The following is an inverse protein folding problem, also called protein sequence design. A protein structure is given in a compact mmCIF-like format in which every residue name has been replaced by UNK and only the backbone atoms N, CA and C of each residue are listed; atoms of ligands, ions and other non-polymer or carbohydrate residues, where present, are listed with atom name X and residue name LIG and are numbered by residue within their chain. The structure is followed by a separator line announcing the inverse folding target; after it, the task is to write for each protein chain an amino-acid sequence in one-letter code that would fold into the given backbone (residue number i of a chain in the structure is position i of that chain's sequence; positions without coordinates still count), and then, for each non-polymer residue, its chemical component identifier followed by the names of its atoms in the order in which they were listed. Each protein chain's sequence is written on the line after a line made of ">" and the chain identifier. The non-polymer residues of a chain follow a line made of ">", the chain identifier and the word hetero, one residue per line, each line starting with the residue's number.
data_IF_226367052949
#
_entry.id   IF_226367052949
#
_cell.length_a   1.000
_cell.length_b   1.000
_cell.length_c   1.000
_cell.angle_alpha   90.00
_cell.angle_beta   90.00
_cell.angle_gamma   90.00
#
_symmetry.space_group_name_H-M   'P 1'
#
loop_
_entity.id
_entity.type
_entity.pdbx_description
1 polymer ?
#
# COMPACT_ATOMS: atom_id res chain seq x y z
N UNK A 1 21.73 -16.81 3.95
CA UNK A 1 20.59 -17.38 4.79
C UNK A 1 19.68 -16.63 5.96
N UNK A 2 20.18 -15.98 6.06
CA UNK A 2 18.65 -14.36 6.99
C UNK A 2 18.04 -14.21 6.55
N UNK A 3 17.72 -14.20 4.87
CA UNK A 3 16.76 -13.90 3.71
C UNK A 3 15.55 -14.78 3.56
N UNK A 4 16.57 -16.24 3.54
CA UNK A 4 15.63 -17.11 2.57
C UNK A 4 14.27 -17.46 4.08
N UNK A 5 14.51 -17.52 5.30
CA UNK A 5 13.72 -17.61 6.56
C UNK A 5 12.20 -16.86 6.29
N UNK A 6 12.34 -15.64 6.75
CA UNK A 6 10.87 -15.04 5.98
C UNK A 6 10.64 -14.92 4.85
N UNK A 7 11.42 -15.14 3.76
CA UNK A 7 10.46 -15.06 2.57
C UNK A 7 9.81 -16.75 2.33
N UNK A 8 10.60 -18.04 2.88
CA UNK A 8 9.88 -18.97 3.10
C UNK A 8 8.43 -18.99 3.97
N UNK A 9 8.35 -18.46 4.90
CA UNK A 9 7.63 -18.03 5.92
C UNK A 9 6.38 -17.26 5.17
N UNK A 10 6.53 -16.14 4.47
CA UNK A 10 5.42 -15.50 3.67
C UNK A 10 4.82 -16.26 2.67
N UNK A 11 5.62 -16.86 2.06
CA UNK A 11 5.30 -17.91 0.75
C UNK A 11 3.95 -19.09 1.53
N UNK A 12 4.60 -19.44 2.78
CA UNK A 12 3.86 -20.82 3.20
C UNK A 12 2.41 -20.12 3.83
N UNK A 13 2.54 -19.32 4.40
CA UNK A 13 0.99 -18.13 4.67
C UNK A 13 0.69 -17.91 3.66
N UNK A 14 0.97 -17.21 2.81
CA UNK A 14 0.36 -16.72 1.02
C UNK A 14 -0.25 -17.81 0.42
N UNK A 15 0.62 -18.92 0.73
CA UNK A 15 -0.22 -20.41 0.02
C UNK A 15 -1.13 -20.90 0.60
N UNK A 16 -1.19 -21.31 2.59
CA UNK A 16 -2.38 -21.29 2.81
C UNK A 16 -3.22 -20.15 2.93
N UNK A 17 -3.26 -18.95 2.91
CA UNK A 17 -4.58 -17.80 2.88
C UNK A 17 -4.88 -18.23 1.16
N UNK A 18 -4.81 -18.22 0.56
CA UNK A 18 -5.11 -18.45 -0.83
C UNK A 18 -5.93 -20.11 -0.43
N UNK A 19 -5.68 -21.28 -0.05
CA UNK A 19 -6.14 -22.42 -0.15
C UNK A 19 -7.34 -22.23 0.78
N UNK A 20 -7.36 -21.38 1.73
CA UNK A 20 -8.17 -21.11 2.85
C UNK A 20 -9.50 -20.07 2.33
N UNK A 21 -9.22 -19.50 1.41
CA UNK A 21 -10.17 -19.05 0.73
C UNK A 21 -10.79 -19.15 -0.36
N UNK A 22 -10.48 -20.63 -1.19
CA UNK A 22 -11.38 -21.40 -1.81
C UNK A 22 -11.95 -22.73 -1.54
N UNK A 23 -11.20 -23.23 -0.50
CA UNK A 23 -11.68 -24.41 0.17
C UNK A 23 -12.37 -24.34 1.31
N UNK A 24 -13.50 -24.64 1.24
CA UNK A 24 -14.95 -24.61 2.45
C UNK A 24 -14.39 -25.54 3.12
N UNK A 25 -13.57 -26.21 3.98
CA UNK A 25 -13.61 -27.56 4.83
C UNK A 25 -13.50 -26.92 5.89
N UNK A 26 -13.78 -27.93 6.80
CA UNK A 26 -14.55 -27.31 8.19
C UNK A 26 -12.73 -26.41 8.83
N UNK A 27 -12.00 -27.82 9.09
CA UNK A 27 -10.36 -28.15 9.36
C UNK A 27 -10.14 -26.41 9.33
N UNK A 28 -10.21 -26.37 8.07
CA UNK A 28 -9.22 -25.04 7.06
C UNK A 28 -9.58 -23.48 7.49
N UNK A 29 -11.25 -23.71 7.75
CA UNK A 29 -12.29 -22.76 8.25
C UNK A 29 -11.78 -22.05 9.59
N UNK A 30 -11.46 -23.19 10.78
CA UNK A 30 -11.33 -22.98 11.62
C UNK A 30 -9.68 -22.40 11.98
N UNK A 31 -8.66 -22.86 11.59
CA UNK A 31 -7.15 -22.17 11.26
C UNK A 31 -7.45 -21.54 10.84
N UNK A 32 -7.84 -21.02 9.67
CA UNK A 32 -7.68 -19.33 8.73
C UNK A 32 -8.54 -18.68 9.96
N UNK A 33 -9.55 -18.71 10.83
CA UNK A 33 -10.44 -18.20 11.39
C UNK A 33 -9.27 -17.94 12.56
N UNK A 34 -8.49 -18.99 13.49
CA UNK A 34 -7.94 -18.31 14.44
C UNK A 34 -6.21 -17.61 13.87
N UNK A 35 -6.29 -18.05 12.94
CA UNK A 35 -4.48 -17.26 12.42
C UNK A 35 -5.62 -15.53 12.29
N UNK A 36 -6.67 -15.67 11.87
CA UNK A 36 -7.06 -14.22 11.28
C UNK A 36 -7.59 -13.42 12.47
N UNK A 37 -8.25 -13.33 13.61
CA UNK A 37 -9.03 -13.20 14.32
C UNK A 37 -7.38 -12.81 16.10
N UNK A 38 -6.79 -13.83 16.08
CA UNK A 38 -6.20 -13.81 17.03
C UNK A 38 -4.89 -13.40 16.48
N UNK A 39 -3.65 -14.13 15.62
CA UNK A 39 -2.14 -13.92 15.22
C UNK A 39 -2.86 -12.47 14.16
N UNK A 40 -3.14 -12.66 13.15
CA UNK A 40 -3.14 -11.24 12.31
C UNK A 40 -3.85 -9.77 12.90
N UNK A 41 -4.79 -10.18 14.18
CA UNK A 41 -5.38 -9.04 14.64
C UNK A 41 -4.11 -8.55 15.34
N UNK A 42 -3.48 -9.55 16.33
CA UNK A 42 -2.41 -8.50 16.98
C UNK A 42 -0.93 -8.40 16.30
N UNK A 43 -0.98 -9.02 15.17
CA UNK A 43 0.56 -8.76 14.26
C UNK A 43 0.30 -7.24 13.57
N UNK A 44 -1.30 -7.24 12.98
CA UNK A 44 -1.46 -6.26 12.67
C UNK A 44 -1.61 -4.61 13.57
N UNK A 45 -1.88 -4.77 14.76
CA UNK A 45 -1.75 -3.74 15.70
C UNK A 45 -0.13 -3.10 15.79
N UNK A 46 0.72 -4.27 16.25
CA UNK A 46 1.97 -3.92 16.29
C UNK A 46 2.28 -3.29 15.37
N UNK A 47 2.40 -4.17 13.63
CA UNK A 47 2.61 -3.68 12.69
C UNK A 47 2.06 -2.39 11.98
N UNK A 48 1.49 -1.97 12.50
CA UNK A 48 1.08 -0.31 12.05
C UNK A 48 1.42 0.40 13.31
N UNK A 49 1.87 0.28 14.90
CA UNK A 49 2.83 1.30 15.10
C UNK A 49 4.24 1.18 14.54
N UNK A 50 4.85 -0.20 13.97
CA UNK A 50 5.90 0.19 13.71
C UNK A 50 6.11 0.07 12.12
N UNK A 51 4.86 0.27 11.28
CA UNK A 51 5.13 1.24 10.27
C UNK A 51 5.34 2.28 10.48
N UNK A 52 3.89 2.90 10.76
CA UNK A 52 3.68 4.70 11.16
C UNK A 52 5.24 5.12 11.35
N UNK A 53 5.96 4.51 12.67
CA UNK A 53 7.36 4.58 13.20
C UNK A 53 8.04 4.72 12.35
N UNK A 54 8.73 4.18 11.54
CA UNK A 54 9.15 3.76 10.38
C UNK A 54 9.04 5.13 9.23
N UNK A 55 7.99 5.35 8.92
CA UNK A 55 7.86 6.17 8.86
C UNK A 55 8.10 7.62 8.69
N UNK A 56 7.64 7.94 10.00
CA UNK A 56 7.97 9.14 10.77
C UNK A 56 9.24 9.52 11.37
N UNK A 57 10.23 8.31 11.57
CA UNK A 57 11.66 7.89 11.95
C UNK A 57 12.23 8.38 10.32
N UNK A 58 12.16 7.97 9.33
CA UNK A 58 12.62 7.95 7.62
C UNK A 58 12.49 9.87 7.61
N UNK A 59 10.94 10.23 7.72
CA UNK A 59 11.00 11.27 6.93
C UNK A 59 11.69 12.68 8.04
N UNK A 60 11.50 12.57 8.91
CA UNK A 60 11.91 13.18 10.21
C UNK A 60 14.00 13.48 10.46
N UNK A 61 14.43 12.02 10.03
CA UNK A 61 15.95 12.15 9.74
C UNK A 61 16.13 12.88 8.56
N UNK A 62 15.38 12.63 7.36
CA UNK A 62 15.69 13.24 6.28
C UNK A 62 15.23 14.64 6.10
N UNK A 63 14.69 15.02 6.92
CA UNK A 63 14.26 16.54 7.15
C UNK A 63 15.87 16.99 8.46
N UNK A 64 15.68 16.72 9.12
CA UNK A 64 17.35 16.89 10.06
C UNK A 64 18.35 16.61 9.42
N UNK A 65 19.14 16.09 8.53
CA UNK A 65 19.95 15.63 7.83
C UNK A 65 20.28 17.03 6.62
N UNK A 66 19.01 17.61 6.31
CA UNK A 66 19.26 18.15 4.62
C UNK A 66 19.52 17.64 3.92
N UNK A 67 18.73 16.37 3.71
CA UNK A 67 19.39 15.22 2.79
C UNK A 67 18.58 15.91 1.03
N UNK A 68 18.58 15.86 0.10
CA UNK A 68 18.33 15.65 -1.25
C UNK A 68 16.63 15.52 -1.10
N UNK A 69 15.73 16.69 -1.56
CA UNK A 69 14.17 16.46 -1.45
C UNK A 69 13.82 16.44 -0.40
N UNK A 70 14.49 16.78 1.00
CA UNK A 70 13.81 16.97 2.26
C UNK A 70 12.72 17.69 2.74
N UNK A 71 11.96 19.09 1.99
CA UNK A 71 11.07 19.95 1.67
C UNK A 71 10.00 18.92 1.76
N UNK A 72 9.57 17.88 0.79
CA UNK A 72 8.71 16.85 0.63
C UNK A 72 8.38 15.87 1.72
N UNK A 73 9.25 15.92 2.44
CA UNK A 73 8.91 14.78 3.69
C UNK A 73 8.23 15.76 4.92
N UNK A 74 7.70 17.52 4.85
CA UNK A 74 6.57 18.00 5.27
C UNK A 74 5.55 17.72 5.04
N UNK A 75 5.37 17.49 3.63
CA UNK A 75 3.97 17.32 2.96
C UNK A 75 3.57 15.84 3.53
N UNK A 76 4.86 14.76 3.19
CA UNK A 76 4.42 13.34 3.98
C UNK A 76 3.96 13.27 5.30
N UNK A 77 4.34 14.25 5.99
CA UNK A 77 3.84 13.82 7.33
C UNK A 77 2.63 15.15 8.13
N UNK A 78 2.55 15.89 7.04
CA UNK A 78 1.52 16.45 7.27
C UNK A 78 0.14 15.88 6.56
N UNK A 79 0.19 15.34 5.38
CA UNK A 79 -0.70 14.14 4.89
C UNK A 79 -0.75 13.13 5.50
N UNK A 80 -0.12 12.27 6.38
CA UNK A 80 -0.05 11.62 7.26
C UNK A 80 -1.11 11.78 8.47
N UNK A 81 -0.95 13.09 8.99
CA UNK A 81 -1.27 13.37 10.37
C UNK A 81 -2.81 13.45 10.35
N UNK A 82 -3.26 14.48 8.86
CA UNK A 82 -4.19 14.52 8.15
C UNK A 82 -5.25 12.95 7.75
N UNK A 83 -4.73 12.35 7.17
CA UNK A 83 -5.46 11.21 6.74
C UNK A 83 -5.39 10.40 7.94
N UNK A 84 -4.69 10.32 8.87
CA UNK A 84 -4.85 9.70 10.11
C UNK A 84 -6.02 10.03 11.36
N UNK A 85 -6.15 11.83 11.28
CA UNK A 85 -7.46 12.24 11.60
C UNK A 85 -8.78 11.85 11.22
N UNK A 86 -8.80 11.81 9.75
CA UNK A 86 -9.92 11.68 9.03
C UNK A 86 -10.12 10.28 9.30
N UNK A 87 -9.50 9.33 9.47
CA UNK A 87 -9.87 7.60 9.76
C UNK A 87 -10.45 7.19 10.72
N UNK A 88 -9.28 7.84 11.66
CA UNK A 88 -10.01 7.97 13.14
C UNK A 88 -11.26 8.30 13.46
N UNK A 89 -11.82 9.38 12.97
CA UNK A 89 -12.85 10.60 13.51
C UNK A 89 -13.87 10.89 12.36
N UNK A 90 -13.55 10.76 10.97
CA UNK A 90 -14.29 11.06 9.78
C UNK A 90 -15.02 10.76 9.31
N UNK A 91 -14.77 9.14 9.62
CA UNK A 91 -16.22 8.22 9.20
C UNK A 91 -15.64 7.47 7.51
N UNK A 92 -15.88 6.31 6.78
CA UNK A 92 -15.89 5.79 6.21
C UNK A 92 -16.67 6.54 4.83
N UNK A 93 -18.10 6.95 4.73
CA UNK A 93 -18.44 7.21 4.22
C UNK A 93 -19.55 8.25 4.55
N UNK A 94 -20.28 8.82 2.86
CA UNK A 94 -21.57 10.03 3.68
C UNK A 94 -22.96 9.33 4.51
N UNK A 95 -22.74 7.58 4.16
CA UNK A 95 -24.02 7.35 4.89
C UNK A 95 -23.62 6.77 5.95
N UNK A 96 -22.03 6.68 6.75
CA UNK A 96 -21.66 6.08 7.87
C UNK A 96 -20.58 7.01 8.63
N UNK A 97 -21.23 8.27 8.64
CA UNK A 97 -20.52 9.49 9.26
C UNK A 97 -19.79 9.12 10.80
N UNK A 98 -18.59 9.70 10.78
CA UNK A 98 -17.52 9.41 11.88
C UNK A 98 -18.08 11.09 12.99
N UNK A 99 -17.51 10.83 13.89
CA UNK A 99 -17.82 12.44 15.24
C UNK A 99 -17.29 13.26 14.34
N UNK A 100 -16.22 13.68 13.22
CA UNK A 100 -16.32 14.99 12.86
C UNK A 100 -16.85 14.91 11.62
N UNK A 101 -17.77 16.18 11.13
CA UNK A 101 -18.14 16.69 10.21
C UNK A 101 -16.72 16.51 8.81
N UNK A 102 -17.26 15.41 7.60
CA UNK A 102 -15.90 15.42 6.92
C UNK A 102 -16.60 16.10 5.39
N UNK A 103 -17.09 17.45 5.27
CA UNK A 103 -17.73 17.73 4.32
C UNK A 103 -17.96 19.35 4.58
N UNK A 104 -17.34 19.75 3.58
CA UNK A 104 -17.58 21.84 3.68
C UNK A 104 -17.85 21.99 2.75
N UNK A 105 -18.80 22.68 2.65
CA UNK A 105 -19.92 22.74 1.28
C UNK A 105 -20.08 21.27 -0.07
N UNK A 106 -19.66 21.28 -1.13
CA UNK A 106 -19.57 20.65 -1.80
C UNK A 106 -18.27 19.90 -2.02
N UNK A 107 -17.32 20.13 -0.80
CA UNK A 107 -16.00 19.49 -0.81
C UNK A 107 -16.41 18.16 0.07
N UNK A 108 -16.09 17.06 0.13
CA UNK A 108 -16.10 16.15 1.11
C UNK A 108 -14.72 15.54 1.10
N UNK A 109 -14.31 15.04 2.45
CA UNK A 109 -12.75 14.52 2.26
C UNK A 109 -12.95 13.27 3.79
N UNK A 110 -14.06 12.57 3.25
CA UNK A 110 -14.34 11.00 4.05
C UNK A 110 -13.12 10.06 3.29
N UNK A 111 -12.84 9.36 4.06
CA UNK A 111 -11.93 8.06 4.04
C UNK A 111 -11.84 7.31 2.29
N UNK A 112 -13.50 6.88 2.02
CA UNK A 112 -13.40 6.94 0.80
C UNK A 112 -13.15 7.69 -0.60
N UNK A 113 -13.49 8.91 -0.10
CA UNK A 113 -13.08 10.06 -0.81
C UNK A 113 -11.78 10.17 -1.38
N UNK A 114 -10.90 10.15 -0.51
CA UNK A 114 -9.49 10.04 -0.10
C UNK A 114 -8.87 9.23 -0.69
N UNK A 115 -9.64 7.69 -0.47
CA UNK A 115 -8.96 6.65 -1.33
C UNK A 115 -9.54 6.74 -3.04
N UNK A 116 -10.32 7.22 -3.28
CA UNK A 116 -10.56 7.22 -4.42
C UNK A 116 -10.41 8.52 -5.48
N UNK A 117 -9.81 9.68 -4.61
CA UNK A 117 -9.11 10.40 -5.46
C UNK A 117 -7.21 10.62 -5.11
N UNK A 118 -6.75 10.36 -4.43
CA UNK A 118 -5.73 9.98 -3.68
C UNK A 118 -5.02 8.55 -4.44
N UNK A 119 -5.73 7.33 -3.27
CA UNK A 119 -5.03 6.01 -3.96
C UNK A 119 -5.23 5.06 -5.30
N UNK A 120 -6.04 5.77 -5.63
CA UNK A 120 -6.69 4.70 -6.89
C UNK A 120 -5.80 5.63 -8.45
N UNK A 121 -5.61 6.71 -8.05
CA UNK A 121 -5.00 7.38 -9.39
C UNK A 121 -3.11 7.17 -8.67
N UNK A 122 -2.96 7.14 -7.94
CA UNK A 122 -1.35 6.69 -7.07
C UNK A 122 -1.16 5.37 -7.74
N UNK A 123 -2.10 4.58 -7.59
CA UNK A 123 -1.97 3.08 -7.83
C UNK A 123 -2.21 2.99 -9.58
N UNK A 124 -2.92 3.44 -10.49
CA UNK A 124 -2.99 3.99 -11.60
C UNK A 124 -1.82 4.30 -12.45
N UNK A 125 -0.81 5.56 -11.46
CA UNK A 125 0.58 5.65 -12.46
C UNK A 125 1.50 4.40 -12.47
N UNK A 126 1.54 3.85 -11.12
CA UNK A 126 2.80 3.26 -11.39
C UNK A 126 1.83 1.48 -12.72
N UNK A 127 1.01 1.25 -12.86
CA UNK A 127 0.40 0.44 -13.57
C UNK A 127 0.74 1.22 -14.83
N UNK A 128 0.55 2.25 -15.41
CA UNK A 128 0.88 3.21 -16.33
C UNK A 128 1.89 3.24 -16.83
N UNK A 129 3.13 3.58 -15.94
CA UNK A 129 4.98 3.52 -15.66
C UNK A 129 5.17 1.86 -15.54
N UNK A 130 4.54 0.95 -15.77
CA UNK A 130 5.15 -0.67 -15.47
C UNK A 130 5.06 -0.56 -17.22
N UNK A 131 3.35 -0.69 -17.70
CA UNK A 131 2.94 -0.79 -19.50
C UNK A 131 3.47 0.41 -20.13
N UNK A 132 4.26 1.11 -19.77
CA UNK A 132 5.40 2.04 -21.13
C UNK A 132 6.44 1.32 -21.06
N UNK A 133 6.77 1.04 -19.73
CA UNK A 133 8.23 0.44 -20.09
C UNK A 133 8.67 -0.80 -20.23
N UNK A 134 7.13 -1.25 -20.26
CA UNK A 134 7.00 -3.08 -21.28
C UNK A 134 6.94 -2.54 -22.72
N UNK A 135 5.93 -1.89 -22.94
CA UNK A 135 6.25 -1.02 -24.40
C UNK A 135 7.47 -0.20 -25.29
N UNK A 136 8.18 0.08 -24.00
CA UNK A 136 9.80 0.80 -24.25
C UNK A 136 10.92 -0.23 -24.84
N UNK A 137 10.63 -1.23 -23.82
CA UNK A 137 11.78 -2.54 -24.04
C UNK A 137 11.51 -3.35 -24.90
N UNK A 138 9.76 -3.28 -24.95
CA UNK A 138 10.12 -4.22 -26.60
C UNK A 138 10.20 -3.58 -27.86
N UNK A 139 9.56 -2.25 -27.55
CA UNK A 139 10.21 -1.55 -29.16
C UNK A 139 11.73 -1.44 -29.47
N UNK A 140 12.42 -1.26 -28.13
CA UNK A 140 13.53 -1.20 -28.46
C UNK A 140 14.66 -2.70 -28.71
N UNK A 141 13.87 -3.95 -28.26
CA UNK A 141 14.13 -5.21 -28.66
C UNK A 141 13.94 -5.77 -30.09
N UNK A 142 12.57 -5.29 -30.96
CA UNK A 142 12.27 -5.54 -31.87
C UNK A 142 13.14 -4.85 -32.86
N UNK A 143 13.40 -3.39 -32.17
CA UNK A 143 14.22 -2.48 -33.59
C UNK A 143 15.61 -2.67 -33.33
N UNK A 144 16.47 -3.17 -32.19
CA UNK A 144 17.66 -3.86 -32.41
C UNK A 144 18.22 -4.80 -33.45
N UNK A 145 16.64 -6.14 -33.54
CA UNK A 145 16.56 -7.24 -34.35
C UNK A 145 16.54 -6.43 -36.23
N UNK A 146 16.63 -5.82 -36.71
CA UNK A 146 16.60 -5.39 -38.01
C UNK A 146 18.33 -5.72 -38.22
N UNK A 147 18.66 -7.16 -39.20
CA UNK A 147 20.03 -7.32 -40.13
C UNK A 147 19.66 -6.36 -40.56
N UNK A 148 21.15 -5.93 -40.43
CA UNK A 148 22.33 -4.88 -41.49
C UNK A 148 22.29 -6.23 -42.85
N UNK A 149 21.38 -5.72 -43.54
CA UNK A 149 21.38 -6.42 -44.82
C UNK A 149 22.63 -5.46 -45.54
N UNK A 150 23.85 -6.04 -45.67
CA UNK A 150 24.63 -5.99 -46.29
C UNK A 150 24.48 -6.35 -48.20
N UNK A 151 24.59 -5.16 -48.74
CA UNK A 151 24.88 -5.14 -49.97
C UNK A 151 24.26 -3.34 -50.70
#
# INVERSE_FOLDING_TARGET
>A
MQRRIPLTLVLVVGLFAAVAAFVPHPIVQNVDETLRNDVLRILSAFGLVLGIGSIVQHHLLKIRRHAQHWQYSYITIIMLIITAIVGVFGGIDPNRPGLLPTHIGSFSFHMQTLYTNVMVPLGATMFAMLAFFMASAAYRAFRAHRPRRSR
#
